data_IF_614664625576
#
_entry.id   IF_614664625576
#
_cell.length_a   1.000
_cell.length_b   1.000
_cell.length_c   1.000
_cell.angle_alpha   90.00
_cell.angle_beta   90.00
_cell.angle_gamma   90.00
#
_symmetry.space_group_name_H-M   'P 1'
#
loop_
_entity.id
_entity.type
_entity.pdbx_description
1 polymer ?
#
# COMPACT_ATOMS: atom_id res chain seq x y z
N UNK A 1 8.28 -6.44 13.58
CA UNK A 1 7.85 -6.93 12.14
C UNK A 1 8.15 -8.05 11.35
N UNK A 2 7.44 -8.16 10.62
CA UNK A 2 7.24 -9.67 10.40
C UNK A 2 6.20 -10.07 8.95
N UNK A 3 6.90 -10.44 7.49
CA UNK A 3 6.00 -10.49 6.41
C UNK A 3 4.70 -11.56 6.73
N UNK A 4 4.44 -12.19 6.84
CA UNK A 4 3.17 -12.93 7.38
C UNK A 4 2.65 -12.06 8.30
N UNK A 5 2.77 -11.60 9.14
CA UNK A 5 2.37 -10.36 10.35
C UNK A 5 2.47 -9.42 10.31
N UNK A 6 1.67 -8.29 10.11
CA UNK A 6 2.25 -6.93 10.02
C UNK A 6 2.44 -6.54 11.63
N UNK A 7 2.42 -6.95 12.46
CA UNK A 7 3.09 -6.66 13.74
C UNK A 7 3.08 -7.75 14.91
N UNK A 8 3.14 -7.85 15.36
CA UNK A 8 3.95 -8.61 16.80
C UNK A 8 4.09 -8.17 18.21
N UNK A 9 2.84 -8.25 19.43
CA UNK A 9 3.14 -6.84 20.25
C UNK A 9 3.50 -7.95 21.24
N UNK A 10 4.46 -6.74 22.50
CA UNK A 10 5.61 -7.84 23.32
C UNK A 10 4.44 -8.53 24.52
N UNK A 11 3.09 -8.46 24.17
CA UNK A 11 2.31 -9.57 24.97
C UNK A 11 1.94 -10.73 24.34
N UNK A 12 2.27 -10.87 22.92
CA UNK A 12 2.16 -12.04 22.12
C UNK A 12 1.13 -11.97 21.04
N UNK A 13 0.13 -10.51 21.46
CA UNK A 13 -0.60 -10.17 20.28
C UNK A 13 -0.37 -9.89 18.76
N UNK A 14 -0.59 -10.49 17.47
CA UNK A 14 -0.34 -10.65 16.62
C UNK A 14 -1.47 -10.46 15.88
N UNK A 15 -1.18 -8.91 14.55
CA UNK A 15 -1.94 -8.64 13.48
C UNK A 15 -1.45 -8.86 12.28
N UNK A 16 -2.23 -9.51 11.52
CA UNK A 16 -2.06 -9.98 10.38
C UNK A 16 -1.96 -9.13 9.34
N UNK A 17 -0.63 -9.13 8.78
CA UNK A 17 -0.63 -8.60 7.21
C UNK A 17 -1.92 -8.91 6.12
N UNK A 18 -2.63 -7.49 6.01
CA UNK A 18 -3.67 -7.93 5.12
C UNK A 18 -3.22 -8.09 3.62
N UNK A 19 -2.38 -8.38 2.96
CA UNK A 19 -1.63 -8.10 2.20
C UNK A 19 -2.63 -7.26 0.88
N UNK A 20 -3.26 -5.77 1.14
CA UNK A 20 -3.81 -5.17 -0.33
C UNK A 20 -3.54 -5.27 -1.63
N UNK A 21 -2.14 -5.20 -1.98
CA UNK A 21 -1.70 -5.27 -2.81
C UNK A 21 -1.68 -6.64 -3.79
N UNK A 22 -1.08 -7.97 -2.74
CA UNK A 22 -1.01 -9.27 -3.36
C UNK A 22 -2.89 -9.70 -3.89
N UNK A 23 -3.53 -9.26 -2.92
CA UNK A 23 -4.79 -9.05 -3.29
C UNK A 23 -5.83 -8.84 -4.71
N UNK A 24 -5.41 -7.64 -4.69
CA UNK A 24 -5.64 -6.93 -6.28
C UNK A 24 -4.87 -7.36 -7.22
N UNK A 25 -3.46 -7.96 -7.67
CA UNK A 25 -2.41 -8.12 -7.86
C UNK A 25 -3.08 -8.24 -9.62
N UNK A 26 -3.88 -9.34 -9.31
CA UNK A 26 -4.37 -10.08 -10.62
C UNK A 26 -5.29 -9.26 -11.35
N UNK A 27 -5.90 -8.40 -10.37
CA UNK A 27 -7.04 -7.64 -11.44
C UNK A 27 -5.64 -6.37 -11.99
N UNK A 28 -5.15 -5.89 -10.87
CA UNK A 28 -4.18 -4.86 -11.71
C UNK A 28 -3.43 -5.12 -12.80
N UNK A 29 -2.91 -6.33 -12.96
CA UNK A 29 -2.10 -6.36 -14.04
C UNK A 29 -3.02 -6.86 -15.59
N UNK A 30 -4.12 -7.66 -15.04
CA UNK A 30 -4.83 -7.43 -16.35
C UNK A 30 -5.27 -6.08 -16.82
N UNK A 31 -5.61 -5.24 -16.27
CA UNK A 31 -5.75 -3.80 -16.30
C UNK A 31 -4.67 -2.78 -17.34
N UNK A 32 -3.57 -3.16 -16.60
CA UNK A 32 -2.20 -2.36 -17.24
C UNK A 32 -2.12 -3.41 -18.10
N UNK A 33 -2.40 -4.12 -18.55
CA UNK A 33 -2.23 -5.06 -20.07
C UNK A 33 -3.07 -4.49 -21.02
N UNK A 34 -4.05 -4.45 -20.75
CA UNK A 34 -5.54 -3.48 -21.39
C UNK A 34 -4.63 -2.20 -22.30
N UNK A 35 -4.43 -1.62 -20.55
CA UNK A 35 -3.69 -0.65 -21.10
C UNK A 35 -2.93 -0.35 -22.10
N UNK A 36 -1.87 -0.86 -21.55
CA UNK A 36 -0.39 -1.39 -22.81
C UNK A 36 -1.35 -1.65 -24.40
N UNK A 37 -1.96 -2.05 -24.79
CA UNK A 37 -2.53 -2.53 -25.49
C UNK A 37 -2.97 -1.34 -26.86
N UNK A 38 -3.98 -0.71 -25.52
CA UNK A 38 -5.00 0.51 -26.38
C UNK A 38 -3.63 1.44 -26.28
N UNK A 39 -2.58 1.76 -25.47
CA UNK A 39 -1.91 2.44 -26.30
C UNK A 39 -0.84 2.69 -27.43
N UNK A 40 -0.66 1.41 -27.56
CA UNK A 40 0.30 0.97 -28.54
C UNK A 40 -0.76 0.78 -29.78
N UNK A 41 -1.84 0.49 -29.78
CA UNK A 41 -3.00 0.72 -30.91
C UNK A 41 -2.91 2.08 -31.41
N UNK A 42 -3.32 2.96 -30.15
CA UNK A 42 -3.46 4.52 -30.54
C UNK A 42 -1.76 5.17 -31.35
N UNK A 43 -0.91 4.68 -30.46
CA UNK A 43 0.57 5.53 -31.39
C UNK A 43 0.56 4.94 -32.40
N UNK A 44 -0.10 3.85 -32.74
CA UNK A 44 0.11 2.83 -34.74
C UNK A 44 -0.86 3.91 -35.23
N UNK A 45 -2.11 4.15 -34.85
CA UNK A 45 -3.00 4.70 -35.58
C UNK A 45 -2.51 6.15 -35.46
N UNK A 46 -1.31 7.06 -35.18
CA UNK A 46 -1.08 8.02 -35.16
C UNK A 46 -2.12 9.03 -34.13
N UNK A 47 -2.90 8.64 -33.03
CA UNK A 47 -3.82 9.55 -32.05
C UNK A 47 -3.31 10.17 -31.08
N UNK A 48 -3.22 11.14 -31.14
CA UNK A 48 -2.48 11.75 -29.56
C UNK A 48 -3.32 10.98 -28.58
N UNK A 49 -2.13 10.49 -27.42
CA UNK A 49 -2.65 9.44 -26.18
C UNK A 49 -3.98 10.59 -25.56
N UNK A 50 -4.02 12.26 -25.42
CA UNK A 50 -4.61 12.99 -24.71
C UNK A 50 -6.01 12.89 -25.34
N UNK A 51 -6.57 12.56 -26.55
CA UNK A 51 -7.39 12.05 -27.29
C UNK A 51 -8.29 11.12 -27.40
N UNK A 52 -7.62 9.75 -27.28
CA UNK A 52 -8.06 8.38 -27.39
C UNK A 52 -8.35 8.07 -26.07
N UNK A 53 -10.26 8.51 -26.31
CA UNK A 53 -11.25 8.29 -25.48
C UNK A 53 -10.76 6.26 -24.59
N UNK A 54 -10.33 5.55 -25.70
CA UNK A 54 -10.54 4.38 -25.25
C UNK A 54 -9.37 3.85 -24.19
N UNK A 55 -8.01 4.53 -24.20
CA UNK A 55 -6.69 4.93 -23.48
C UNK A 55 -7.33 5.04 -22.54
N UNK A 56 -7.84 6.65 -22.29
CA UNK A 56 -8.34 7.29 -21.01
C UNK A 56 -9.09 6.44 -20.51
N UNK A 57 -10.06 6.29 -20.32
CA UNK A 57 -10.83 5.13 -20.00
C UNK A 57 -10.36 4.26 -19.33
N UNK A 58 -9.18 3.64 -19.94
CA UNK A 58 -8.42 2.12 -19.34
C UNK A 58 -7.45 3.16 -18.32
N UNK A 59 -7.01 3.92 -18.23
CA UNK A 59 -5.77 4.90 -17.75
C UNK A 59 -6.58 5.07 -16.32
N UNK A 60 -8.05 5.49 -16.25
CA UNK A 60 -8.42 6.09 -15.33
C UNK A 60 -9.04 4.53 -14.49
N UNK A 61 -9.48 3.34 -14.96
CA UNK A 61 -9.36 2.00 -14.20
C UNK A 61 -8.63 1.74 -13.25
N UNK A 62 -7.12 1.52 -14.42
CA UNK A 62 -5.88 1.37 -13.55
C UNK A 62 -5.49 2.30 -12.33
N UNK A 63 -5.62 3.48 -12.48
CA UNK A 63 -5.63 4.92 -11.53
C UNK A 63 -6.35 4.29 -10.31
N UNK A 64 -7.93 4.08 -10.15
CA UNK A 64 -8.56 3.66 -9.14
C UNK A 64 -8.70 2.40 -8.48
N UNK A 65 -7.90 1.34 -9.24
CA UNK A 65 -7.57 -0.25 -8.85
C UNK A 65 -6.39 0.58 -7.53
N UNK A 66 -5.27 1.68 -8.02
CA UNK A 66 -3.82 1.86 -7.41
C UNK A 66 -4.89 2.65 -5.99
N UNK A 67 -5.93 3.75 -5.99
CA UNK A 67 -6.13 4.62 -5.03
C UNK A 67 -7.21 3.50 -4.02
N UNK A 68 -7.87 2.53 -4.59
CA UNK A 68 -8.43 1.29 -4.06
C UNK A 68 -7.36 0.65 -2.78
N UNK A 69 -6.11 0.36 -3.15
CA UNK A 69 -5.34 -0.41 -2.56
C UNK A 69 -4.70 1.03 -1.77
N UNK A 70 -4.44 2.09 -1.87
CA UNK A 70 -3.84 2.99 -1.13
C UNK A 70 -4.86 3.15 0.10
N UNK A 71 -5.99 3.11 -0.26
CA UNK A 71 -7.27 3.77 0.82
C UNK A 71 -7.47 3.02 1.41
N UNK A 72 -7.46 1.18 0.91
CA UNK A 72 -7.32 0.33 2.29
C UNK A 72 -6.39 0.23 3.08
N UNK A 73 -5.01 0.36 2.86
CA UNK A 73 -4.34 -0.06 3.33
C UNK A 73 -3.72 1.42 4.49
N UNK A 74 -4.22 2.52 4.08
CA UNK A 74 -4.56 3.92 4.74
C UNK A 74 -5.21 3.48 5.93
N UNK A 75 -6.22 3.74 5.50
CA UNK A 75 -7.43 2.89 6.65
C UNK A 75 -6.80 1.53 7.48
N UNK A 76 -6.24 0.96 7.34
CA UNK A 76 -6.09 -0.01 7.81
C UNK A 76 -4.87 0.13 8.91
N UNK A 77 -3.94 1.01 8.91
CA UNK A 77 -3.12 2.19 9.52
C UNK A 77 -3.43 3.20 10.44
N UNK A 78 -4.47 3.47 9.48
CA UNK A 78 -5.30 4.40 10.55
C UNK A 78 -5.85 3.97 12.06
N UNK A 79 -6.72 2.99 11.72
CA UNK A 79 -7.69 2.25 12.32
C UNK A 79 -6.28 1.57 14.00
N UNK A 80 -5.62 1.24 13.25
CA UNK A 80 -4.94 0.27 13.95
C UNK A 80 -3.63 1.32 14.86
N UNK A 81 -3.15 2.38 14.63
CA UNK A 81 -2.49 3.18 14.99
C UNK A 81 -2.88 3.84 15.99
N UNK A 82 -4.33 4.70 15.96
CA UNK A 82 -5.30 5.17 17.00
C UNK A 82 -5.44 3.54 18.17
N UNK A 83 -6.20 2.95 17.66
CA UNK A 83 -6.05 1.79 18.78
C UNK A 83 -4.57 1.39 19.64
N UNK A 84 -3.69 1.30 19.25
CA UNK A 84 -2.07 1.08 20.08
C UNK A 84 -2.31 2.35 21.05
N UNK A 85 -2.26 3.65 20.06
CA UNK A 85 -2.08 4.79 20.86
C UNK A 85 -2.99 5.07 22.27
N UNK A 86 -4.46 4.55 21.78
CA UNK A 86 -5.35 5.12 23.07
C UNK A 86 -5.33 3.87 24.14
N UNK A 87 -4.44 2.72 23.84
CA UNK A 87 -4.60 1.65 25.00
C UNK A 87 -3.23 1.99 25.88
N UNK A 88 -1.95 2.50 25.43
CA UNK A 88 -0.81 2.56 25.76
C UNK A 88 -0.73 3.98 26.06
N UNK A 89 0.23 4.21 27.25
CA UNK A 89 1.02 5.04 27.59
C UNK A 89 2.69 5.35 26.90
N UNK A 90 3.29 4.18 26.22
CA UNK A 90 4.28 4.29 26.02
C UNK A 90 4.35 2.68 24.81
N UNK A 91 4.66 3.40 23.81
CA UNK A 91 4.63 2.52 22.63
C UNK A 91 6.32 2.68 22.20
N UNK A 92 6.64 1.33 21.99
CA UNK A 92 8.45 1.56 21.38
C UNK A 92 7.87 0.62 20.09
N UNK A 93 8.55 0.91 18.86
CA UNK A 93 8.76 0.29 18.11
C UNK A 93 10.13 -0.40 17.20
N UNK A 94 10.17 -0.60 16.69
CA UNK A 94 11.60 -0.88 15.27
C UNK A 94 11.43 -0.30 14.41
N UNK A 95 12.72 0.11 14.01
CA UNK A 95 12.72 1.31 12.63
C UNK A 95 13.61 -0.07 11.77
N UNK A 96 12.90 0.15 10.81
CA UNK A 96 13.21 -0.86 9.53
C UNK A 96 13.92 -0.37 8.27
N UNK A 97 15.17 -0.98 7.86
CA UNK A 97 15.76 -0.47 6.65
C UNK A 97 14.95 -0.76 5.33
N UNK A 98 13.81 -0.01 5.21
CA UNK A 98 13.17 -0.39 4.32
C UNK A 98 13.66 -0.72 2.94
N UNK A 99 14.56 0.23 2.19
CA UNK A 99 15.55 0.51 1.68
C UNK A 99 16.32 -1.21 0.99
N UNK A 100 16.95 -1.50 1.96
CA UNK A 100 17.91 -2.56 1.83
C UNK A 100 16.57 -3.74 1.60
N UNK A 101 15.34 -3.95 1.96
CA UNK A 101 14.68 -5.19 2.20
C UNK A 101 13.68 -5.20 0.94
N UNK A 102 13.64 -3.70 0.02
CA UNK A 102 13.28 -3.42 -1.35
C UNK A 102 14.32 -4.47 -2.24
N UNK A 103 15.33 -4.86 -2.13
CA UNK A 103 16.09 -4.38 -3.16
C UNK A 103 15.62 -6.13 -3.67
N UNK A 104 15.13 -7.18 -2.70
CA UNK A 104 14.79 -8.38 -2.46
C UNK A 104 13.16 -8.46 -3.27
N UNK A 105 12.81 -8.74 -4.96
CA UNK A 105 11.33 -8.85 -5.26
C UNK A 105 10.72 -9.91 -4.84
N UNK A 106 11.07 -11.06 -4.18
CA UNK A 106 10.12 -11.72 -3.28
C UNK A 106 9.21 -10.99 -2.09
N UNK A 107 10.41 -10.14 -1.54
CA UNK A 107 9.90 -9.35 -0.65
C UNK A 107 9.72 -7.90 -0.50
N UNK A 108 9.50 -7.58 -1.55
CA UNK A 108 9.02 -6.15 -2.05
C UNK A 108 7.59 -5.86 -1.80
N UNK A 109 6.82 -6.65 -2.03
CA UNK A 109 5.48 -6.50 -2.52
C UNK A 109 5.01 -6.57 -1.25
N UNK A 110 5.36 -7.92 -0.18
CA UNK A 110 4.85 -7.69 0.89
C UNK A 110 5.39 -6.64 1.82
N UNK A 111 6.48 -5.80 1.71
CA UNK A 111 7.27 -4.68 2.06
C UNK A 111 5.97 -3.76 1.93
N UNK A 112 5.90 -3.28 0.87
CA UNK A 112 5.28 -2.44 -0.21
C UNK A 112 3.92 -2.40 0.97
N UNK A 113 3.13 -3.69 0.71
CA UNK A 113 1.88 -4.14 1.30
C UNK A 113 1.70 -3.90 3.29
N UNK A 114 2.89 -4.00 3.75
CA UNK A 114 2.99 -3.37 5.09
C UNK A 114 2.79 -1.87 5.50
N UNK A 115 3.14 -1.22 4.82
CA UNK A 115 3.36 0.62 4.70
C UNK A 115 3.96 0.87 6.22
N UNK A 116 4.98 -0.07 6.53
CA UNK A 116 5.54 0.06 8.14
C UNK A 116 6.23 1.61 8.33
N UNK A 117 7.06 2.20 7.22
CA UNK A 117 6.73 3.74 7.86
C UNK A 117 5.89 4.95 7.71
N UNK A 118 4.91 4.58 7.45
CA UNK A 118 3.30 5.25 7.29
C UNK A 118 2.87 5.05 8.53
N UNK A 119 3.00 3.78 9.17
CA UNK A 119 2.70 3.50 10.09
C UNK A 119 3.15 4.10 11.50
N UNK A 120 4.98 4.07 11.76
CA UNK A 120 5.96 4.84 12.37
C UNK A 120 5.28 6.10 12.77
N UNK A 121 5.05 6.81 11.22
CA UNK A 121 4.53 8.16 11.11
C UNK A 121 3.29 8.45 11.77
N UNK A 122 2.36 7.42 11.94
CA UNK A 122 0.89 7.81 12.25
C UNK A 122 0.97 7.97 14.12
N UNK A 123 1.82 6.56 14.50
CA UNK A 123 2.41 6.43 15.83
C UNK A 123 2.92 8.06 16.20
N UNK A 124 3.68 8.82 15.85
CA UNK A 124 4.58 9.88 16.29
C UNK A 124 3.68 10.77 16.58
N UNK A 125 2.67 10.88 15.54
CA UNK A 125 1.69 11.93 15.36
C UNK A 125 0.65 12.13 16.22
N UNK A 126 0.03 10.98 16.23
CA UNK A 126 -1.09 10.28 17.29
C UNK A 126 -0.38 10.47 18.95
N UNK A 127 0.74 10.08 18.94
CA UNK A 127 1.43 10.09 20.26
C UNK A 127 1.44 11.51 20.57
N UNK A 128 1.95 12.36 20.20
CA UNK A 128 1.85 13.55 20.52
C UNK A 128 0.23 14.39 20.78
N UNK A 129 -0.20 14.02 20.04
CA UNK A 129 -1.66 14.44 19.76
C UNK A 129 -2.69 14.16 21.09
N UNK A 130 -2.34 12.68 21.45
CA UNK A 130 -2.67 12.10 22.53
C UNK A 130 -2.17 12.00 23.89
N UNK A 131 -1.13 12.89 23.92
CA UNK A 131 -0.33 13.56 25.19
C UNK A 131 0.79 12.32 25.55
N UNK A 132 1.22 11.21 24.74
CA UNK A 132 2.14 10.13 24.92
C UNK A 132 3.37 10.11 24.47
#
# INVERSE_FOLDING_TARGET
>A
LNLDNFLTASNGAMVANPRFYRKTKKKLAHAQRVLSRRQRRAKKEGRNLRLAKNYQKQRLIVAKLHDKIRRQRNDFLQVLSTALIKNHDLVVAEELRSKNLLKNHALSQSISDVGWRSFLNMLAYKADLYGK
#
